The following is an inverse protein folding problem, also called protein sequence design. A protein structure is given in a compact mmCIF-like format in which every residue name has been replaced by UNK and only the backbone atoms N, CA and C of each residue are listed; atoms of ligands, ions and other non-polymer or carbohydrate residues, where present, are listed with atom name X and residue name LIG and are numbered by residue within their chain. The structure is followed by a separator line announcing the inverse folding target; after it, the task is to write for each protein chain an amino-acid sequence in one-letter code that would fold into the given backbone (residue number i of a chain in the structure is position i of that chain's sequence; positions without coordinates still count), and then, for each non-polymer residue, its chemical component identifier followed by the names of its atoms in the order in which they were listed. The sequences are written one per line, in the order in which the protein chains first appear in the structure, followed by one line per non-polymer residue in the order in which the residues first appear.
data_IF_298411133756
#
_entry.id   IF_298411133756
#
_cell.length_a   1.000
_cell.length_b   1.000
_cell.length_c   1.000
_cell.angle_alpha   90.00
_cell.angle_beta   90.00
_cell.angle_gamma   90.00
#
_symmetry.space_group_name_H-M   'P 1'
#
loop_
_entity.id
_entity.type
_entity.pdbx_description
1 polymer ?
#
# COMPACT_ATOMS: atom_id res chain seq x y z
N UNK A 1 14.14 -54.11 -40.43
CA UNK A 1 15.58 -54.39 -40.60
C UNK A 1 16.23 -53.12 -41.19
N UNK A 2 16.73 -52.48 -39.94
CA UNK A 2 17.89 -51.29 -40.46
C UNK A 2 17.91 -50.55 -41.49
N UNK A 3 18.34 -49.16 -41.64
CA UNK A 3 18.50 -47.90 -40.33
C UNK A 3 18.53 -46.38 -41.19
N UNK A 4 18.10 -45.81 -40.65
CA UNK A 4 17.95 -44.32 -40.92
C UNK A 4 19.19 -43.83 -40.68
N UNK A 5 20.08 -42.83 -41.23
CA UNK A 5 21.19 -42.10 -40.72
C UNK A 5 20.67 -40.70 -41.54
N UNK A 6 20.12 -40.01 -40.71
CA UNK A 6 20.13 -38.23 -40.65
C UNK A 6 21.43 -37.91 -39.87
N UNK A 7 21.92 -37.39 -40.62
CA UNK A 7 22.52 -36.18 -39.81
C UNK A 7 22.06 -35.00 -38.90
N UNK A 8 22.50 -35.10 -37.86
CA UNK A 8 22.29 -34.21 -36.83
C UNK A 8 23.63 -33.78 -36.03
N UNK A 9 23.83 -32.61 -36.24
CA UNK A 9 24.95 -31.78 -36.09
C UNK A 9 25.02 -30.93 -34.25
N UNK A 10 25.36 -31.10 -33.46
CA UNK A 10 25.15 -30.91 -32.02
C UNK A 10 26.03 -29.69 -32.07
N UNK A 11 25.34 -28.45 -32.32
CA UNK A 11 26.12 -27.11 -31.87
C UNK A 11 26.22 -26.97 -30.30
N UNK A 12 27.41 -27.17 -30.05
CA UNK A 12 28.25 -27.23 -28.68
C UNK A 12 27.13 -25.61 -27.81
N UNK A 13 26.20 -26.30 -27.06
CA UNK A 13 25.55 -25.13 -25.65
C UNK A 13 26.79 -24.50 -24.57
N UNK A 14 28.39 -24.87 -24.77
CA UNK A 14 29.24 -24.42 -23.84
C UNK A 14 29.14 -23.57 -23.07
N UNK A 15 27.79 -22.65 -22.15
CA UNK A 15 27.91 -21.65 -21.71
C UNK A 15 27.95 -21.90 -20.13
N UNK A 16 29.56 -21.92 -20.07
CA UNK A 16 30.03 -22.57 -18.49
C UNK A 16 31.85 -21.45 -19.32
N UNK A 17 32.08 -20.59 -17.69
CA UNK A 17 33.34 -20.21 -17.36
C UNK A 17 33.92 -18.75 -18.28
N UNK A 18 33.18 -17.61 -17.87
CA UNK A 18 33.66 -16.27 -18.57
C UNK A 18 34.61 -15.40 -16.77
N UNK A 19 33.99 -16.41 -15.75
CA UNK A 19 34.18 -15.49 -14.56
C UNK A 19 35.89 -15.46 -14.39
N UNK A 20 36.26 -16.25 -14.76
CA UNK A 20 38.30 -16.71 -14.67
C UNK A 20 39.05 -15.37 -15.70
N UNK A 21 38.00 -14.62 -16.18
CA UNK A 21 39.11 -13.69 -16.83
C UNK A 21 39.53 -12.42 -16.55
N UNK A 22 37.88 -12.16 -16.04
CA UNK A 22 37.34 -11.11 -15.05
C UNK A 22 38.40 -10.43 -13.82
N UNK A 23 38.79 -11.70 -13.35
CA UNK A 23 39.52 -11.58 -11.93
C UNK A 23 40.94 -11.40 -12.30
N UNK A 24 41.36 -11.53 -13.62
CA UNK A 24 42.75 -11.62 -13.61
C UNK A 24 43.20 -10.37 -14.39
N UNK A 25 41.96 -9.27 -15.00
CA UNK A 25 41.93 -8.13 -15.75
C UNK A 25 41.71 -7.42 -14.20
N UNK A 26 40.99 -7.32 -13.47
CA UNK A 26 41.02 -6.88 -12.01
C UNK A 26 42.54 -6.79 -11.62
N UNK A 27 43.08 -7.87 -11.33
CA UNK A 27 44.29 -8.20 -10.73
C UNK A 27 45.50 -7.00 -11.74
N UNK A 28 45.42 -6.98 -12.99
CA UNK A 28 46.50 -5.81 -13.83
C UNK A 28 45.81 -4.68 -13.28
N UNK A 29 44.54 -4.05 -13.15
CA UNK A 29 44.26 -2.91 -13.02
C UNK A 29 44.87 -2.25 -12.02
N UNK A 30 44.86 -3.31 -10.79
CA UNK A 30 45.22 -3.21 -8.98
C UNK A 30 46.83 -3.35 -9.25
N UNK A 31 47.47 -4.16 -10.35
CA UNK A 31 49.33 -3.64 -10.34
C UNK A 31 49.67 -2.31 -10.89
N UNK A 32 48.75 -1.79 -12.14
CA UNK A 32 49.08 -0.19 -12.19
C UNK A 32 48.47 0.71 -11.23
N UNK A 33 47.18 0.43 -10.25
CA UNK A 33 47.32 1.54 -9.99
C UNK A 33 48.35 1.15 -8.31
N UNK A 34 48.89 0.62 -7.59
CA UNK A 34 49.95 0.25 -7.18
C UNK A 34 51.16 0.57 -7.38
N UNK A 35 51.75 0.64 -8.43
CA UNK A 35 52.47 1.06 -9.26
C UNK A 35 52.88 2.75 -8.92
N UNK A 36 52.09 2.67 -9.46
CA UNK A 36 51.39 4.48 -9.67
C UNK A 36 51.40 5.20 -7.88
N UNK A 37 51.52 4.21 -7.20
CA UNK A 37 51.07 4.67 -5.71
C UNK A 37 50.06 5.03 -4.63
N UNK A 38 49.27 4.69 -6.16
CA UNK A 38 47.48 4.92 -5.84
C UNK A 38 46.98 3.75 -4.90
N UNK A 39 47.34 3.28 -3.78
CA UNK A 39 46.92 2.39 -3.16
C UNK A 39 45.44 1.85 -2.65
N UNK A 40 45.11 2.69 -2.30
CA UNK A 40 42.93 2.88 -1.84
C UNK A 40 42.86 2.53 -3.36
N UNK A 41 42.84 2.93 -4.80
CA UNK A 41 42.13 2.64 -5.68
C UNK A 41 43.43 0.69 -5.52
N UNK A 42 44.24 0.37 -5.82
CA UNK A 42 44.66 -0.46 -6.13
C UNK A 42 44.26 -1.55 -4.96
N UNK A 43 43.80 -1.69 -4.12
CA UNK A 43 43.25 -2.43 -2.80
C UNK A 43 41.97 -2.35 -2.91
N UNK A 44 41.13 -1.41 -3.61
CA UNK A 44 39.70 -1.62 -4.34
C UNK A 44 39.74 -2.69 -5.38
N UNK A 45 40.62 -2.64 -6.48
CA UNK A 45 40.98 -3.42 -7.62
C UNK A 45 41.17 -5.16 -7.21
N UNK A 46 41.89 -5.07 -6.22
CA UNK A 46 42.11 -6.75 -5.80
C UNK A 46 41.12 -7.01 -4.59
N UNK A 47 40.70 -6.20 -3.58
CA UNK A 47 39.39 -6.47 -3.11
C UNK A 47 38.20 -7.13 -4.30
N UNK A 48 37.62 -6.46 -5.36
CA UNK A 48 36.80 -6.99 -6.32
C UNK A 48 37.36 -8.13 -7.23
N UNK A 49 38.47 -8.32 -7.16
CA UNK A 49 38.96 -9.25 -8.02
C UNK A 49 38.59 -10.68 -7.11
N UNK A 50 39.21 -10.48 -5.48
CA UNK A 50 38.61 -11.57 -4.68
C UNK A 50 36.65 -11.99 -4.52
N UNK A 51 35.98 -10.62 -4.78
CA UNK A 51 34.94 -11.70 -4.82
C UNK A 51 33.94 -11.82 -6.30
N UNK A 52 34.73 -11.91 -6.92
CA UNK A 52 34.90 -12.87 -8.29
C UNK A 52 35.36 -13.97 -8.05
N UNK A 53 36.51 -14.42 -7.58
CA UNK A 53 37.37 -15.53 -7.37
C UNK A 53 38.29 -15.42 -5.94
N UNK A 54 37.61 -16.05 -5.08
CA UNK A 54 37.90 -15.99 -3.91
C UNK A 54 39.11 -16.55 -3.50
N UNK A 55 39.43 -17.82 -4.53
CA UNK A 55 40.92 -18.41 -4.77
C UNK A 55 41.97 -17.80 -5.24
N UNK A 56 41.90 -16.39 -6.13
CA UNK A 56 42.88 -15.96 -6.75
C UNK A 56 44.23 -15.56 -5.33
N UNK A 57 45.14 -16.49 -5.46
CA UNK A 57 46.39 -16.49 -4.33
C UNK A 57 47.16 -14.60 -4.71
N UNK A 58 47.09 -14.43 -6.29
CA UNK A 58 48.08 -13.01 -6.31
C UNK A 58 46.63 -12.20 -6.18
N UNK A 59 45.82 -11.98 -5.85
CA UNK A 59 45.02 -10.97 -5.72
C UNK A 59 44.69 -10.59 -4.12
N UNK A 60 44.81 -12.16 -3.69
CA UNK A 60 45.32 -12.20 -1.94
C UNK A 60 46.78 -11.26 -1.37
N UNK A 61 47.71 -11.62 -2.02
CA UNK A 61 48.80 -11.49 -2.03
C UNK A 61 48.37 -9.63 -2.22
N UNK A 62 48.23 -9.43 -3.46
CA UNK A 62 48.27 -8.00 -3.79
C UNK A 62 46.65 -6.98 -3.14
N UNK A 63 46.06 -7.39 -2.70
CA UNK A 63 45.48 -6.94 -1.51
C UNK A 63 46.14 -6.47 -0.15
N UNK A 64 46.94 -7.99 0.16
CA UNK A 64 47.33 -7.85 1.50
C UNK A 64 48.67 -6.35 1.54
N UNK A 65 49.24 -6.35 0.60
CA UNK A 65 50.32 -5.35 0.36
C UNK A 65 49.57 -4.05 0.22
N UNK A 66 48.89 -3.90 -0.51
CA UNK A 66 48.26 -2.29 -0.73
C UNK A 66 47.28 -1.79 0.50
N UNK A 67 46.41 -2.93 1.15
CA UNK A 67 45.64 -2.47 2.42
C UNK A 67 46.12 -2.75 3.43
N UNK A 68 47.59 -2.87 3.66
CA UNK A 68 48.05 -2.70 4.56
C UNK A 68 49.24 -1.48 4.73
N UNK A 69 49.44 -0.70 3.67
CA UNK A 69 49.67 0.40 3.02
C UNK A 69 48.69 1.84 3.89
N UNK A 70 47.83 1.83 2.88
CA UNK A 70 46.06 2.27 3.42
C UNK A 70 45.88 2.06 4.88
N UNK A 71 45.93 1.11 5.47
CA UNK A 71 45.18 0.94 6.74
C UNK A 71 46.14 1.56 7.52
N UNK A 72 47.57 1.41 7.16
CA UNK A 72 48.67 2.28 8.16
C UNK A 72 48.52 3.58 7.71
N UNK A 73 48.11 4.15 6.92
CA UNK A 73 47.58 5.57 6.13
C UNK A 73 46.44 6.09 7.11
N UNK A 74 45.80 5.33 7.21
CA UNK A 74 44.53 6.09 8.32
C UNK A 74 45.25 5.93 9.39
N UNK A 75 45.65 4.85 9.94
CA UNK A 75 46.46 5.21 11.35
C UNK A 75 47.41 6.15 11.73
N UNK A 76 48.44 6.81 10.70
CA UNK A 76 49.15 7.78 10.94
C UNK A 76 47.74 8.96 10.92
N UNK A 77 46.62 8.79 9.89
CA UNK A 77 45.80 9.87 9.89
C UNK A 77 45.14 10.16 11.80
N UNK A 78 44.96 9.01 12.40
CA UNK A 78 44.41 8.61 13.46
C UNK A 78 45.65 8.96 14.82
N UNK A 79 46.89 8.81 14.47
CA UNK A 79 47.71 9.62 15.29
C UNK A 79 47.95 11.37 14.84
N UNK A 80 47.48 11.43 14.03
CA UNK A 80 47.69 13.13 14.24
C UNK A 80 47.03 13.97 14.88
N UNK A 81 45.92 13.39 14.68
CA UNK A 81 44.49 13.61 15.48
C UNK A 81 44.32 13.15 16.76
N UNK A 82 45.21 12.67 17.50
CA UNK A 82 45.18 12.20 18.80
C UNK A 82 46.62 13.80 19.06
N UNK A 83 47.49 13.77 18.64
CA UNK A 83 48.64 14.74 18.87
C UNK A 83 47.85 16.28 18.97
N UNK A 84 46.86 16.32 17.83
CA UNK A 84 46.29 17.77 17.74
C UNK A 84 45.15 17.89 18.72
N UNK A 85 45.43 16.86 20.16
CA UNK A 85 44.19 17.16 21.08
C UNK A 85 42.46 17.12 20.43
N UNK A 86 42.30 16.10 18.99
CA UNK A 86 40.98 16.46 18.49
C UNK A 86 39.89 14.96 18.78
N UNK A 87 39.59 14.68 19.77
CA UNK A 87 39.10 13.30 20.50
C UNK A 87 37.76 12.66 19.20
N UNK A 88 37.04 14.05 18.86
CA UNK A 88 36.03 13.40 17.79
C UNK A 88 36.72 13.04 16.98
N UNK A 89 37.12 13.85 15.70
CA UNK A 89 38.29 13.22 14.79
C UNK A 89 39.06 11.72 15.13
N UNK A 90 40.07 11.72 15.88
CA UNK A 90 40.20 10.03 16.40
C UNK A 90 39.63 9.12 16.65
N UNK A 91 38.33 9.41 17.38
CA UNK A 91 37.98 8.26 17.44
C UNK A 91 37.10 8.01 16.01
N UNK A 92 36.13 9.07 15.08
CA UNK A 92 35.73 8.13 14.31
C UNK A 92 36.92 8.38 13.11
N UNK A 93 38.00 8.32 12.87
CA UNK A 93 39.38 7.92 12.12
C UNK A 93 39.58 6.61 12.52
N UNK A 94 39.86 6.14 13.89
CA UNK A 94 40.06 4.91 14.44
C UNK A 94 38.81 3.68 14.24
N UNK A 95 37.53 4.03 14.13
CA UNK A 95 36.38 3.49 13.96
C UNK A 95 36.33 2.80 12.06
N UNK A 96 37.04 4.20 11.70
CA UNK A 96 37.23 3.79 10.04
C UNK A 96 38.15 3.13 9.57
N UNK A 97 39.23 2.84 10.55
CA UNK A 97 40.33 2.00 10.32
C UNK A 97 39.91 0.60 10.82
N UNK A 98 39.24 0.44 11.41
CA UNK A 98 38.17 -0.61 12.20
C UNK A 98 37.40 -1.59 11.09
N UNK A 99 36.62 -0.12 10.29
CA UNK A 99 35.91 -0.36 9.24
C UNK A 99 36.45 -0.79 8.05
N UNK A 100 37.58 -0.62 7.59
CA UNK A 100 38.41 -0.93 6.63
C UNK A 100 38.97 -2.33 6.97
N UNK A 101 39.32 -2.57 7.80
CA UNK A 101 40.00 -4.03 8.55
C UNK A 101 38.72 -5.06 8.20
N UNK A 102 38.21 -4.99 8.60
CA UNK A 102 37.11 -5.93 8.87
C UNK A 102 36.08 -6.22 7.34
N UNK A 103 36.11 -5.02 6.45
CA UNK A 103 35.79 -5.07 4.80
C UNK A 103 36.97 -6.11 4.13
N UNK A 104 38.45 -6.03 4.23
CA UNK A 104 39.42 -6.68 3.70
C UNK A 104 39.16 -7.57 4.59
N UNK A 105 38.79 -8.04 5.53
CA UNK A 105 39.41 -9.59 6.36
C UNK A 105 37.46 -10.40 5.52
N UNK A 106 36.47 -9.14 5.21
CA UNK A 106 35.29 -9.90 4.64
C UNK A 106 35.55 -10.84 3.46
N UNK A 107 36.90 -11.05 2.71
CA UNK A 107 37.32 -11.42 1.33
C UNK A 107 38.56 -12.52 2.42
N UNK A 108 39.11 -13.06 3.53
CA UNK A 108 39.70 -13.83 3.68
C UNK A 108 41.12 -13.64 3.43
N UNK A 109 41.58 -11.86 3.59
CA UNK A 109 42.78 -11.41 3.54
C UNK A 109 42.57 -10.50 5.12
N UNK A 110 43.93 -10.95 5.96
CA UNK A 110 44.17 -10.76 6.75
C UNK A 110 45.36 -9.35 6.89
N UNK A 111 45.10 -8.28 7.55
CA UNK A 111 46.22 -7.27 7.53
C UNK A 111 46.51 -7.18 9.12
N UNK A 112 48.02 -6.34 8.95
CA UNK A 112 48.71 -6.05 10.10
C UNK A 112 47.76 -4.72 11.05
N UNK A 113 46.84 -5.33 12.02
CA UNK A 113 46.15 -4.01 12.58
C UNK A 113 47.42 -4.06 14.16
N UNK A 114 47.83 -2.51 14.17
CA UNK A 114 48.54 -1.61 14.41
C UNK A 114 47.65 -1.71 16.36
N UNK A 115 48.30 -2.55 16.93
CA UNK A 115 48.04 -2.98 18.51
C UNK A 115 48.22 -1.92 19.25
N UNK A 116 49.02 -1.59 19.45
CA UNK A 116 49.25 -0.23 20.12
C UNK A 116 48.64 0.86 20.36
N UNK A 117 48.12 1.10 18.99
CA UNK A 117 46.83 2.20 19.46
C UNK A 117 45.54 1.78 19.75
N UNK A 118 45.05 0.61 20.44
CA UNK A 118 44.27 0.33 21.10
C UNK A 118 43.75 1.06 22.29
N UNK A 119 44.69 0.78 23.08
CA UNK A 119 44.82 1.43 24.47
C UNK A 119 44.43 2.79 24.71
N UNK A 120 45.00 3.39 24.12
CA UNK A 120 45.26 4.94 23.05
C UNK A 120 43.58 5.61 23.01
N UNK A 121 43.11 4.32 21.58
CA UNK A 121 41.56 4.70 21.51
C UNK A 121 40.60 4.38 22.26
N UNK A 122 40.59 3.32 23.26
CA UNK A 122 40.33 3.57 24.47
C UNK A 122 39.60 4.61 25.16
N UNK A 123 41.01 5.13 25.76
CA UNK A 123 40.82 6.13 26.46
C UNK A 123 40.36 7.21 25.63
N UNK A 124 40.73 7.38 24.99
CA UNK A 124 40.45 9.32 23.71
C UNK A 124 38.60 8.56 23.91
N UNK A 125 38.60 7.74 23.18
CA UNK A 125 36.65 7.45 23.59
C UNK A 125 36.22 7.11 24.67
N UNK A 126 36.62 6.80 25.81
CA UNK A 126 35.72 7.25 26.83
C UNK A 126 35.87 8.67 27.32
N UNK A 127 36.88 9.12 27.69
CA UNK A 127 36.85 10.42 27.66
C UNK A 127 35.69 11.31 26.68
N UNK A 128 35.82 11.27 25.38
CA UNK A 128 34.85 11.83 24.56
C UNK A 128 33.50 11.65 24.47
N UNK A 129 33.26 10.29 24.73
CA UNK A 129 31.83 9.98 25.12
C UNK A 129 31.02 10.67 26.02
N UNK A 130 32.00 10.30 27.17
CA UNK A 130 31.69 10.79 28.54
C UNK A 130 31.38 12.55 29.06
N UNK A 131 31.95 13.00 27.89
CA UNK A 131 32.21 14.91 27.94
C UNK A 131 30.68 14.59 26.86
N UNK A 132 30.58 13.88 26.08
CA UNK A 132 29.13 14.24 25.07
C UNK A 132 28.07 14.25 25.77
N UNK A 133 27.94 12.91 27.09
CA UNK A 133 26.95 12.40 27.36
C UNK A 133 26.48 13.58 28.29
N UNK A 134 27.53 14.44 29.20
CA UNK A 134 27.62 15.14 29.97
C UNK A 134 26.61 16.34 29.03
N UNK A 135 26.79 16.48 28.17
CA UNK A 135 26.22 17.54 26.97
C UNK A 135 25.13 17.48 26.82
N UNK A 136 24.88 16.09 26.17
CA UNK A 136 23.62 16.09 26.41
C UNK A 136 22.44 15.96 27.17
N UNK A 137 22.98 15.45 28.71
CA UNK A 137 22.45 15.77 29.70
C UNK A 137 22.18 17.70 30.07
N UNK A 138 22.75 18.00 29.58
CA UNK A 138 22.63 19.33 29.57
C UNK A 138 21.64 20.05 28.95
N UNK A 139 21.98 19.41 27.25
CA UNK A 139 20.56 20.03 26.15
C UNK A 139 19.37 19.52 26.70
N UNK A 140 19.37 18.86 26.89
CA UNK A 140 18.05 17.93 27.94
C UNK A 140 17.23 18.69 28.64
N UNK A 141 18.22 19.27 29.98
CA UNK A 141 17.80 20.14 30.90
C UNK A 141 17.16 21.42 30.03
N UNK A 142 17.86 21.53 29.36
CA UNK A 142 17.52 23.21 28.57
C UNK A 142 16.62 23.14 27.25
N UNK A 143 15.94 21.74 27.48
CA UNK A 143 14.57 21.61 26.31
C UNK A 143 15.52 21.69 24.89
N UNK A 144 16.52 21.53 24.28
CA UNK A 144 16.97 21.63 23.63
C UNK A 144 16.90 19.89 23.05
N UNK A 145 15.73 19.29 22.77
CA UNK A 145 15.82 18.17 22.25
C UNK A 145 16.48 17.34 21.03
N UNK A 146 15.87 18.52 20.14
CA UNK A 146 16.44 17.94 18.50
C UNK A 146 18.27 17.86 18.53
N UNK A 147 19.16 18.94 19.72
CA UNK A 147 20.24 18.91 20.11
C UNK A 147 20.98 17.51 20.63
N UNK A 148 20.24 17.20 21.56
CA UNK A 148 20.35 16.49 22.67
C UNK A 148 20.12 14.51 21.80
N UNK A 149 19.26 14.43 20.89
CA UNK A 149 19.17 13.34 19.92
C UNK A 149 20.45 13.19 19.18
N UNK A 150 20.89 14.52 18.29
CA UNK A 150 22.08 14.45 17.65
C UNK A 150 23.23 13.84 18.21
N UNK A 151 23.37 14.43 19.39
CA UNK A 151 24.31 13.85 20.58
C UNK A 151 24.71 12.48 21.34
N UNK A 152 23.04 11.80 21.70
CA UNK A 152 22.86 10.45 22.27
C UNK A 152 22.90 9.64 20.88
N UNK A 153 22.82 10.30 19.51
CA UNK A 153 23.17 9.30 18.56
C UNK A 153 23.81 8.81 18.44
N UNK A 154 25.08 9.79 18.16
CA UNK A 154 26.93 10.05 17.83
C UNK A 154 27.16 8.83 18.89
N UNK A 155 26.73 9.06 20.19
CA UNK A 155 27.55 8.15 21.53
C UNK A 155 26.44 6.93 21.25
N UNK A 156 25.46 6.54 20.52
CA UNK A 156 24.90 5.11 19.91
C UNK A 156 25.59 4.52 18.99
N UNK A 157 26.00 5.21 18.16
CA UNK A 157 27.17 4.44 16.87
C UNK A 157 28.41 4.45 17.07
N UNK A 158 28.96 5.02 18.53
CA UNK A 158 30.46 5.01 18.82
C UNK A 158 30.42 3.57 19.85
N UNK A 159 29.45 3.63 20.42
CA UNK A 159 29.58 2.78 21.97
C UNK A 159 27.86 2.66 22.12
N UNK A 160 27.42 1.46 21.77
CA UNK A 160 25.51 1.66 21.85
C UNK A 160 24.77 1.05 23.22
N UNK A 161 26.36 0.09 23.81
CA UNK A 161 25.52 0.04 25.40
C UNK A 161 26.34 0.96 26.51
N UNK A 162 26.78 1.93 25.83
CA UNK A 162 26.98 3.18 26.78
C UNK A 162 26.12 3.90 27.60
N UNK A 163 25.99 3.90 29.08
CA UNK A 163 25.15 3.92 30.25
C UNK A 163 23.70 3.44 29.53
N UNK A 164 22.82 4.64 29.36
CA UNK A 164 21.46 4.48 28.77
C UNK A 164 21.44 5.71 27.80
N UNK A 165 22.57 5.97 27.17
CA UNK A 165 22.51 7.15 25.67
C UNK A 165 21.61 6.48 24.96
N UNK A 166 21.47 5.07 24.56
CA UNK A 166 20.14 4.76 23.63
C UNK A 166 18.80 5.12 24.58
N UNK A 167 18.70 5.27 25.66
CA UNK A 167 17.75 5.46 26.08
C UNK A 167 16.86 6.83 26.29
N UNK A 168 18.08 7.39 26.72
CA UNK A 168 18.17 9.21 26.34
C UNK A 168 17.53 9.54 25.25
N UNK A 169 18.67 9.05 24.18
CA UNK A 169 17.76 9.25 22.65
C UNK A 169 16.80 9.36 22.60
N UNK A 170 16.20 7.92 22.53
CA UNK A 170 14.29 7.83 22.77
C UNK A 170 13.96 8.91 23.43
N UNK A 171 14.09 9.35 24.53
CA UNK A 171 13.46 10.17 25.49
C UNK A 171 13.53 11.83 25.00
N UNK A 172 14.63 12.12 24.07
CA UNK A 172 15.04 13.37 23.65
C UNK A 172 13.77 13.41 22.50
N UNK A 173 13.36 12.39 22.10
CA UNK A 173 11.78 12.63 21.07
C UNK A 173 11.05 12.19 21.46
N UNK A 174 10.36 11.61 22.56
CA UNK A 174 9.22 11.40 23.05
C UNK A 174 8.54 12.37 23.98
N UNK A 175 9.78 13.09 25.00
CA UNK A 175 9.70 14.08 25.98
C UNK A 175 8.68 15.08 24.84
N UNK A 176 9.13 16.18 24.31
CA UNK A 176 8.84 16.73 23.42
C UNK A 176 7.51 17.05 22.89
N UNK A 177 7.19 15.61 21.80
CA UNK A 177 5.85 15.13 22.27
C UNK A 177 4.50 15.01 23.10
N UNK A 178 5.13 14.32 24.06
CA UNK A 178 4.60 14.25 25.02
C UNK A 178 3.89 15.80 26.02
N UNK A 179 5.40 16.39 26.04
CA UNK A 179 4.91 17.89 26.59
C UNK A 179 3.62 18.99 25.52
N UNK A 180 4.36 18.47 24.39
CA UNK A 180 3.44 19.46 23.07
C UNK A 180 1.91 18.75 23.08
N UNK A 181 1.57 17.10 23.43
CA UNK A 181 0.01 17.01 23.86
C UNK A 181 -0.62 17.54 24.85
N UNK A 182 0.25 17.44 26.21
CA UNK A 182 -0.09 17.97 27.32
C UNK A 182 -0.45 19.49 26.64
N UNK A 183 0.12 20.36 26.38
CA UNK A 183 -0.48 21.68 25.49
C UNK A 183 -1.53 22.06 24.78
N UNK A 184 -1.40 21.06 23.87
CA UNK A 184 -2.46 20.69 23.01
C UNK A 184 -3.76 20.59 23.87
N UNK A 185 -4.07 19.69 24.84
CA UNK A 185 -4.78 19.36 25.49
C UNK A 185 -5.27 20.15 26.61
N UNK A 186 -4.63 21.13 27.13
CA UNK A 186 -4.55 22.02 27.79
C UNK A 186 -5.40 23.15 27.06
N UNK A 187 -5.39 23.69 25.49
CA UNK A 187 -5.51 24.18 25.03
C UNK A 187 -7.25 23.71 24.26
N UNK A 188 -7.65 22.48 24.82
CA UNK A 188 -8.90 21.71 24.73
C UNK A 188 -9.06 20.90 22.80
N UNK A 189 -7.79 21.05 22.34
CA UNK A 189 -7.55 20.07 21.19
C UNK A 189 -7.37 19.07 21.29
N UNK A 190 -8.28 18.38 21.63
CA UNK A 190 -7.58 17.07 21.71
C UNK A 190 -7.23 15.93 20.49
N UNK A 191 -7.76 15.96 20.05
CA UNK A 191 -7.65 15.60 18.37
C UNK A 191 -5.65 15.64 18.16
N UNK A 192 -5.01 16.97 18.17
CA UNK A 192 -3.89 16.71 18.17
C UNK A 192 -3.16 16.24 19.51
N UNK A 193 -3.65 16.53 20.59
CA UNK A 193 -3.22 15.99 21.50
C UNK A 193 -3.08 14.31 21.60
N UNK A 194 -4.38 13.83 20.88
CA UNK A 194 -4.54 12.63 21.05
C UNK A 194 -3.27 11.79 19.55
N UNK A 195 -3.06 12.64 18.62
CA UNK A 195 -1.90 12.26 17.72
C UNK A 195 -0.47 12.10 18.15
N UNK A 196 -0.11 13.37 19.22
CA UNK A 196 1.27 13.12 19.89
C UNK A 196 1.52 12.49 20.69
N UNK A 197 0.15 11.92 21.40
CA UNK A 197 0.38 10.46 22.66
C UNK A 197 -0.04 9.09 21.82
N UNK A 198 -0.39 9.34 20.60
CA UNK A 198 -0.53 8.03 19.87
C UNK A 198 1.14 7.38 19.69
N UNK A 199 1.87 9.13 19.13
CA UNK A 199 3.08 8.70 18.42
C UNK A 199 4.27 8.21 20.10
N UNK A 200 3.94 8.99 21.05
CA UNK A 200 4.57 8.17 22.57
C UNK A 200 4.55 7.21 22.84
N UNK A 201 3.20 6.45 22.69
CA UNK A 201 2.75 5.23 22.76
C UNK A 201 3.51 4.17 21.87
N UNK A 202 3.81 4.79 20.86
CA UNK A 202 3.91 4.19 19.78
C UNK A 202 5.53 3.30 19.54
N UNK A 203 5.97 4.33 20.43
CA UNK A 203 7.75 4.55 20.58
C UNK A 203 7.98 3.95 22.18
N UNK A 204 7.28 4.06 23.14
CA UNK A 204 7.17 3.79 24.46
C UNK A 204 5.98 3.61 25.47
N UNK A 205 5.58 2.48 25.29
CA UNK A 205 3.29 2.17 25.88
C UNK A 205 3.37 2.61 27.41
N UNK A 206 4.74 2.46 27.94
CA UNK A 206 5.25 2.41 29.29
C UNK A 206 5.28 4.31 29.65
N UNK A 207 5.43 5.10 28.89
CA UNK A 207 6.15 6.48 29.15
C UNK A 207 5.38 7.34 30.16
N UNK A 208 5.83 7.68 31.14
CA UNK A 208 4.39 8.32 31.89
C UNK A 208 3.07 7.74 32.32
N UNK A 209 2.20 8.50 32.39
CA UNK A 209 0.68 8.38 32.47
C UNK A 209 0.28 8.23 30.97
N UNK A 210 0.67 8.68 29.53
CA UNK A 210 0.50 8.83 28.61
C UNK A 210 -0.78 7.33 28.07
N UNK A 211 -0.13 6.48 28.56
CA UNK A 211 -1.77 5.66 28.09
C UNK A 211 -3.05 6.02 28.55
N UNK A 212 -2.96 6.92 29.50
CA UNK A 212 -4.22 7.34 30.61
C UNK A 212 -4.64 8.39 29.44
N UNK A 213 -3.54 9.32 29.59
CA UNK A 213 -3.70 10.33 28.69
C UNK A 213 -4.56 10.62 27.17
N UNK A 214 -3.81 9.37 26.36
CA UNK A 214 -4.43 9.03 25.32
C UNK A 214 -5.84 8.19 25.99
N UNK A 215 -6.23 7.80 26.49
CA UNK A 215 -7.69 7.11 26.77
C UNK A 215 -8.21 8.93 27.01
N UNK A 216 -8.49 9.46 27.63
CA UNK A 216 -8.93 10.34 28.15
C UNK A 216 -8.91 11.58 26.69
N UNK A 217 -8.07 11.53 25.88
CA UNK A 217 -8.19 12.53 25.00
C UNK A 217 -8.64 12.01 23.97
N UNK A 218 -8.90 10.55 23.64
CA UNK A 218 -9.60 10.28 22.63
C UNK A 218 -11.11 10.18 23.05
N UNK A 219 -11.15 10.16 24.42
CA UNK A 219 -12.96 10.18 24.90
C UNK A 219 -13.19 11.51 24.50
N UNK A 220 -12.39 12.49 24.55
CA UNK A 220 -12.90 14.03 24.77
C UNK A 220 -12.93 14.21 22.65
N UNK A 221 -12.17 14.25 22.30
CA UNK A 221 -12.07 13.76 20.83
C UNK A 221 -13.09 13.08 20.01
N UNK A 222 -13.48 12.16 20.40
CA UNK A 222 -14.29 11.41 19.77
C UNK A 222 -15.67 11.71 19.88
N UNK A 223 -16.17 11.94 18.51
CA UNK A 223 -17.64 12.16 18.17
C UNK A 223 -18.82 11.03 18.24
N UNK A 224 -19.84 10.76 18.94
CA UNK A 224 -20.13 9.48 18.67
C UNK A 224 -21.76 10.20 17.61
N UNK A 225 -22.09 9.47 16.98
CA UNK A 225 -23.22 9.22 15.98
C UNK A 225 -23.73 8.60 15.79
N UNK A 226 -25.31 8.03 16.15
CA UNK A 226 -26.25 7.20 16.29
C UNK A 226 -26.61 7.43 15.31
N UNK A 227 -26.41 6.13 14.38
CA UNK A 227 -27.56 6.23 12.89
C UNK A 227 -29.04 5.26 13.12
N UNK A 228 -30.31 5.89 12.88
CA UNK A 228 -30.99 5.41 13.07
C UNK A 228 -31.65 4.72 11.52
N UNK A 229 -32.47 3.32 12.00
CA UNK A 229 -32.82 2.59 11.17
C UNK A 229 -33.36 3.27 10.01
N UNK A 230 -33.08 3.02 8.58
CA UNK A 230 -33.22 3.68 6.92
C UNK A 230 -35.14 3.51 7.29
N UNK A 231 -35.55 5.05 7.26
CA UNK A 231 -37.03 4.78 6.95
C UNK A 231 -37.27 4.50 5.29
N UNK A 232 -38.00 2.82 5.20
CA UNK A 232 -38.81 2.71 4.21
C UNK A 232 -40.02 3.52 4.04
N UNK A 233 -39.54 4.49 2.43
CA UNK A 233 -40.92 4.72 1.82
C UNK A 233 -41.41 4.54 1.11
N UNK A 234 -41.31 3.41 0.36
CA UNK A 234 -41.09 2.67 -0.60
C UNK A 234 -42.41 1.48 -0.52
N UNK A 235 -42.60 0.54 -1.42
CA UNK A 235 -43.48 -0.47 -1.40
C UNK A 235 -42.44 -1.82 -1.10
N UNK A 236 -41.18 -1.80 -1.29
CA UNK A 236 -40.70 -2.78 -1.19
C UNK A 236 -39.96 -3.27 0.11
N UNK A 237 -39.97 -4.16 0.88
CA UNK A 237 -39.10 -4.70 2.25
C UNK A 237 -37.84 -5.23 1.49
N UNK A 238 -36.79 -4.64 2.91
CA UNK A 238 -35.39 -5.46 2.93
C UNK A 238 -34.48 -4.38 2.20
N UNK A 239 -34.63 -3.84 1.25
CA UNK A 239 -33.31 -2.59 0.66
C UNK A 239 -33.55 -1.64 2.39
N UNK A 240 -33.74 -1.24 2.52
CA UNK A 240 -34.13 -0.39 3.56
C UNK A 240 -32.71 -1.16 5.05
N UNK A 241 -32.60 -2.43 5.13
CA UNK A 241 -32.08 -3.00 5.92
C UNK A 241 -30.74 -2.98 5.74
N UNK A 242 -30.20 -3.74 4.16
CA UNK A 242 -29.13 -3.38 3.23
C UNK A 242 -28.35 -2.35 3.32
N UNK A 243 -29.15 -1.37 2.35
CA UNK A 243 -28.36 0.34 2.59
C UNK A 243 -27.91 0.56 4.40
N UNK A 244 -28.74 0.17 5.37
CA UNK A 244 -28.48 0.77 6.72
C UNK A 244 -27.05 -0.22 7.02
N UNK A 245 -26.93 -0.94 6.57
CA UNK A 245 -26.25 -2.07 6.96
C UNK A 245 -24.34 -1.40 5.80
N UNK A 246 -24.82 -1.43 4.97
CA UNK A 246 -23.86 -0.45 4.12
C UNK A 246 -23.20 0.51 4.92
N UNK A 247 -24.38 1.55 5.10
CA UNK A 247 -23.70 2.89 5.62
C UNK A 247 -23.07 2.35 7.09
N UNK A 248 -23.41 2.07 7.82
CA UNK A 248 -22.74 1.46 9.17
C UNK A 248 -20.97 0.89 8.67
N UNK A 249 -21.54 0.15 7.77
CA UNK A 249 -19.94 -0.38 6.88
C UNK A 249 -18.83 0.35 6.48
N UNK A 250 -19.55 1.39 5.80
CA UNK A 250 -18.67 2.22 5.12
C UNK A 250 -18.52 3.46 6.28
N UNK A 251 -19.09 3.93 7.18
CA UNK A 251 -19.05 4.78 8.04
C UNK A 251 -17.81 4.29 9.11
N UNK A 252 -17.61 2.66 9.51
CA UNK A 252 -16.51 2.33 9.99
C UNK A 252 -15.22 1.58 9.31
N UNK A 253 -15.45 1.93 7.85
CA UNK A 253 -14.22 1.10 7.30
C UNK A 253 -13.66 2.90 7.18
N UNK A 254 -13.78 3.97 7.25
CA UNK A 254 -13.29 5.25 7.48
C UNK A 254 -12.09 5.67 8.67
N UNK A 255 -11.72 4.20 9.42
CA UNK A 255 -10.75 4.21 10.37
C UNK A 255 -10.35 5.44 11.31
N UNK A 256 -11.32 6.32 11.16
CA UNK A 256 -11.43 7.74 12.38
C UNK A 256 -11.15 6.99 13.96
N UNK A 257 -10.40 7.47 14.88
CA UNK A 257 -10.19 6.82 16.11
C UNK A 257 -10.99 7.70 16.55
N UNK A 258 -11.92 9.23 16.23
CA UNK A 258 -12.57 10.03 16.63
C UNK A 258 -14.16 9.57 16.65
N UNK A 259 -14.27 8.48 15.50
CA UNK A 259 -15.51 8.13 15.78
C UNK A 259 -16.15 7.33 16.21
N UNK A 260 -17.04 7.36 16.89
CA UNK A 260 -17.88 6.34 17.24
C UNK A 260 -19.26 6.04 17.32
N UNK A 261 -19.25 4.60 16.42
CA UNK A 261 -20.45 4.82 15.90
C UNK A 261 -21.79 3.84 17.44
N UNK A 262 -22.87 4.39 16.99
CA UNK A 262 -23.58 3.97 17.92
C UNK A 262 -25.15 3.39 16.89
N UNK A 263 -25.17 1.73 16.61
CA UNK A 263 -25.51 0.76 15.93
C UNK A 263 -27.04 1.02 16.39
N UNK A 264 -28.00 0.47 15.47
CA UNK A 264 -29.15 0.08 15.75
C UNK A 264 -29.49 -1.11 17.57
N UNK A 265 -28.65 -1.97 17.63
CA UNK A 265 -29.01 -2.36 18.79
C UNK A 265 -28.72 -1.45 20.26
N UNK A 266 -27.45 -1.04 19.87
CA UNK A 266 -27.20 -0.55 21.18
C UNK A 266 -28.22 0.83 20.99
N UNK A 267 -28.44 1.82 19.85
CA UNK A 267 -29.60 2.57 20.75
C UNK A 267 -30.88 1.77 21.11
N UNK A 268 -30.71 0.62 20.40
CA UNK A 268 -32.47 0.29 21.05
C UNK A 268 -32.43 0.26 22.88
N UNK A 269 -30.60 -0.62 22.89
CA UNK A 269 -31.07 -0.54 24.48
C UNK A 269 -31.14 0.76 24.91
N UNK A 270 -29.83 1.94 24.65
CA UNK A 270 -29.99 3.23 25.45
C UNK A 270 -31.16 3.60 25.36
N UNK A 271 -32.14 3.91 23.99
CA UNK A 271 -33.16 3.69 24.59
C UNK A 271 -34.35 3.90 25.33
N UNK A 272 -34.15 2.20 25.32
CA UNK A 272 -35.14 1.73 26.62
C UNK A 272 -34.79 1.78 27.19
N UNK A 273 -33.28 2.05 28.31
CA UNK A 273 -33.35 2.42 29.14
C UNK A 273 -33.49 3.93 29.84
N UNK A 274 -33.58 4.64 28.64
CA UNK A 274 -34.33 6.39 28.73
C UNK A 274 -35.68 6.03 28.36
N UNK A 275 -36.36 5.27 28.14
CA UNK A 275 -37.99 4.89 28.18
C UNK A 275 -38.18 5.72 27.09
N UNK A 276 -37.67 5.66 25.70
CA UNK A 276 -37.47 5.83 24.76
C UNK A 276 -37.78 4.84 23.70
N UNK A 277 -38.95 5.04 22.31
CA UNK A 277 -38.95 3.91 21.47
C UNK A 277 -38.49 4.64 20.20
N UNK A 278 -37.16 4.21 19.40
CA UNK A 278 -36.96 4.84 17.60
C UNK A 278 -38.36 4.56 16.80
N UNK A 279 -39.31 3.92 17.37
CA UNK A 279 -40.97 4.67 16.06
C UNK A 279 -40.68 5.95 16.01
N UNK A 280 -40.72 6.80 17.35
CA UNK A 280 -41.25 8.35 17.69
C UNK A 280 -39.93 8.59 17.05
N UNK A 281 -38.69 8.37 16.63
CA UNK A 281 -37.41 9.50 16.31
C UNK A 281 -37.80 9.87 14.80
N UNK A 282 -38.53 9.98 14.21
CA UNK A 282 -39.34 10.16 12.90
C UNK A 282 -39.00 11.84 12.06
N UNK A 283 -38.31 12.64 13.11
CA UNK A 283 -38.03 14.08 13.09
C UNK A 283 -36.91 14.52 13.40
N UNK A 284 -36.40 15.57 13.37
CA UNK A 284 -35.13 15.98 13.66
C UNK A 284 -35.40 16.52 14.68
N UNK A 285 -36.44 17.31 15.63
CA UNK A 285 -36.43 17.09 16.86
C UNK A 285 -36.55 16.56 18.06
N UNK A 286 -37.50 15.35 17.86
CA UNK A 286 -37.15 14.08 18.90
C UNK A 286 -36.17 13.26 18.99
N UNK A 287 -35.59 13.43 17.59
CA UNK A 287 -33.68 12.56 17.50
C UNK A 287 -32.67 13.18 18.01
N UNK A 288 -32.57 14.71 17.97
CA UNK A 288 -31.73 15.28 18.86
C UNK A 288 -31.98 15.10 20.37
N UNK A 289 -33.32 15.24 20.92
CA UNK A 289 -33.70 15.26 22.14
C UNK A 289 -32.90 13.94 22.36
N UNK A 290 -33.44 12.46 22.27
CA UNK A 290 -33.10 11.64 22.47
C UNK A 290 -31.91 11.42 22.37
N UNK A 291 -31.14 11.21 21.16
CA UNK A 291 -29.29 11.30 20.82
C UNK A 291 -28.52 12.44 22.15
N UNK A 292 -29.41 13.89 22.97
CA UNK A 292 -28.41 14.44 23.73
C UNK A 292 -28.71 13.33 24.62
N UNK A 293 -29.58 12.34 25.12
CA UNK A 293 -30.05 11.70 26.60
C UNK A 293 -29.68 10.49 26.75
N UNK A 294 -28.71 10.42 25.23
CA UNK A 294 -27.99 9.16 25.61
C UNK A 294 -26.51 9.33 25.11
N UNK A 295 -26.02 10.83 25.10
CA UNK A 295 -24.84 11.47 24.94
C UNK A 295 -24.06 11.52 23.55
N UNK A 296 -24.48 11.33 22.69
CA UNK A 296 -24.59 11.25 21.20
C UNK A 296 -24.71 12.92 20.88
N UNK A 297 -23.36 13.34 20.31
CA UNK A 297 -23.24 14.62 19.36
C UNK A 297 -24.06 14.88 18.02
N UNK A 298 -24.31 14.07 17.00
CA UNK A 298 -25.21 14.00 16.25
C UNK A 298 -25.81 11.94 16.07
N UNK A 299 -27.32 12.81 15.29
CA UNK A 299 -27.66 11.35 14.98
C UNK A 299 -27.88 11.41 13.20
N UNK A 300 -28.27 10.57 12.33
CA UNK A 300 -27.76 10.23 11.12
C UNK A 300 -29.47 9.80 10.75
N UNK A 301 -30.40 10.34 10.22
CA UNK A 301 -31.60 9.85 9.80
C UNK A 301 -31.42 9.78 8.09
N UNK A 302 -32.24 8.87 7.58
CA UNK A 302 -31.65 8.35 5.91
C UNK A 302 -33.16 7.35 6.18
N UNK A 303 -33.56 8.01 4.44
CA UNK A 303 -34.94 7.58 4.05
C UNK A 303 -34.87 7.61 2.62
N UNK A 304 -34.98 6.05 2.45
CA UNK A 304 -35.20 5.47 1.34
C UNK A 304 -36.75 6.47 0.37
N UNK A 305 -36.40 6.89 -0.03
CA UNK A 305 -38.07 7.39 -1.10
C UNK A 305 -38.31 7.28 -2.48
N UNK A 306 -37.31 6.34 -2.74
CA UNK A 306 -37.24 5.53 -4.09
C UNK A 306 -36.87 4.81 -4.26
N UNK A 307 -37.42 3.83 -4.73
CA UNK A 307 -36.62 2.42 -5.76
C UNK A 307 -37.27 1.64 -6.74
N UNK A 308 -36.67 1.50 -7.82
CA UNK A 308 -36.93 1.38 -9.15
C UNK A 308 -36.05 0.13 -9.72
N UNK A 309 -36.84 -1.26 -9.77
CA UNK A 309 -36.09 -2.44 -9.79
C UNK A 309 -36.93 -3.08 -11.08
N UNK A 310 -36.11 -3.23 -12.23
CA UNK A 310 -36.67 -3.67 -13.69
C UNK A 310 -35.70 -5.22 -13.69
N UNK A 311 -36.49 -5.81 -14.28
CA UNK A 311 -35.76 -7.04 -14.58
C UNK A 311 -36.53 -7.65 -16.59
N UNK A 312 -35.46 -7.50 -16.77
CA UNK A 312 -36.08 -8.99 -18.31
C UNK A 312 -35.66 -9.79 -18.24
N UNK A 313 -35.95 -10.66 -17.82
CA UNK A 313 -35.89 -12.19 -17.81
C UNK A 313 -35.33 -12.54 -19.07
N UNK A 314 -34.70 -13.67 -19.18
CA UNK A 314 -34.46 -14.39 -20.14
C UNK A 314 -34.63 -14.53 -21.61
N UNK A 315 -35.01 -13.97 -22.49
CA UNK A 315 -35.26 -13.95 -24.25
C UNK A 315 -34.40 -14.64 -25.20
N UNK A 316 -35.25 -15.19 -25.36
CA UNK A 316 -34.38 -15.74 -26.88
C UNK A 316 -35.08 -14.97 -27.76
N UNK A 317 -34.53 -14.55 -28.77
CA UNK A 317 -34.83 -14.08 -29.89
C UNK A 317 -33.91 -14.89 -31.31
N UNK A 318 -34.54 -15.23 -32.35
CA UNK A 318 -33.93 -16.29 -33.08
C UNK A 318 -33.53 -14.74 -34.39
N UNK A 319 -32.43 -14.17 -34.16
CA UNK A 319 -31.97 -13.64 -35.38
C UNK A 319 -31.18 -14.18 -37.06
N UNK A 320 -31.65 -13.20 -37.39
CA UNK A 320 -30.86 -13.80 -38.95
C UNK A 320 -29.45 -13.25 -39.25
N UNK A 321 -28.50 -14.37 -39.64
CA UNK A 321 -27.52 -14.07 -40.15
C UNK A 321 -26.78 -14.68 -41.32
N UNK A 322 -25.34 -14.79 -41.81
CA UNK A 322 -25.16 -15.46 -42.65
C UNK A 322 -23.68 -16.02 -42.70
N UNK A 323 -24.26 -17.58 -43.20
CA UNK A 323 -23.30 -18.16 -43.00
C UNK A 323 -22.55 -18.75 -44.46
N UNK A 324 -21.06 -18.30 -44.62
CA UNK A 324 -20.18 -18.25 -45.58
C UNK A 324 -19.64 -20.07 -45.72
N UNK A 325 -19.91 -20.56 -47.06
CA UNK A 325 -19.58 -21.60 -47.42
C UNK A 325 -18.96 -21.43 -49.29
N UNK A 326 -17.84 -22.39 -49.49
CA UNK A 326 -17.40 -22.67 -50.37
C UNK A 326 -17.51 -23.43 -51.33
N UNK A 327 -17.99 -22.77 -52.47
CA UNK A 327 -18.47 -23.86 -53.66
C UNK A 327 -17.52 -23.89 -55.20
N UNK A 328 -17.27 -24.91 -55.59
CA UNK A 328 -16.33 -25.12 -56.51
C UNK A 328 -17.34 -24.79 -57.76
N UNK A 329 -17.23 -23.95 -58.38
CA UNK A 329 -17.89 -23.17 -59.86
C UNK A 329 -16.71 -23.14 -61.10
N UNK A 330 -17.19 -24.03 -62.10
CA UNK A 330 -16.48 -24.13 -63.46
C UNK A 330 -16.43 -23.02 -63.95
N UNK A 331 -15.63 -21.75 -64.46
CA UNK A 331 -15.35 -20.47 -65.26
C UNK A 331 -15.64 -20.87 -66.17
N UNK A 332 -17.27 -20.17 -66.87
CA UNK A 332 -18.11 -20.50 -68.22
C UNK A 332 -17.08 -21.04 -69.31
N UNK A 333 -16.30 -19.80 -69.34
CA UNK A 333 -15.21 -18.70 -70.24
C UNK A 333 -13.67 -19.73 -70.35
N UNK A 334 -12.98 -20.57 -69.44
CA UNK A 334 -11.83 -21.15 -69.42
C UNK A 334 -11.52 -22.48 -68.96
N UNK A 335 -13.11 -23.24 -68.39
CA UNK A 335 -12.94 -24.61 -68.16
C UNK A 335 -12.33 -24.80 -66.70
N UNK A 336 -11.41 -23.58 -66.06
CA UNK A 336 -10.53 -24.41 -65.11
C UNK A 336 -11.98 -24.36 -63.42
N UNK A 337 -11.76 -25.05 -62.78
CA UNK A 337 -12.63 -24.85 -61.27
C UNK A 337 -11.47 -23.71 -60.99
N UNK A 338 -13.00 -22.96 -60.50
CA UNK A 338 -12.67 -21.95 -59.53
C UNK A 338 -13.34 -22.00 -58.31
N UNK A 339 -13.02 -21.55 -56.83
CA UNK A 339 -13.49 -22.03 -55.92
C UNK A 339 -14.31 -20.20 -55.61
N UNK A 340 -15.74 -20.10 -55.08
CA UNK A 340 -16.51 -18.61 -54.86
C UNK A 340 -16.94 -18.77 -53.63
N UNK A 341 -16.88 -18.27 -52.59
CA UNK A 341 -17.03 -17.95 -51.20
C UNK A 341 -19.09 -17.10 -51.50
N UNK A 342 -19.96 -18.53 -51.41
CA UNK A 342 -21.24 -18.21 -51.10
C UNK A 342 -21.87 -17.81 -49.80
N UNK A 343 -22.83 -17.26 -49.62
CA UNK A 343 -23.63 -17.29 -48.20
C UNK A 343 -24.92 -17.51 -48.33
N UNK A 344 -25.33 -18.27 -47.11
CA UNK A 344 -26.28 -18.99 -47.40
C UNK A 344 -27.37 -18.50 -45.54
N UNK A 345 -28.16 -17.70 -46.11
CA UNK A 345 -29.06 -17.05 -44.90
C UNK A 345 -29.44 -18.38 -43.40
N UNK A 346 -28.80 -18.17 -42.51
CA UNK A 346 -29.06 -19.00 -41.50
C UNK A 346 -29.39 -17.78 -40.18
N UNK A 347 -29.67 -18.71 -39.12
CA UNK A 347 -30.51 -18.05 -37.97
C UNK A 347 -29.77 -18.39 -36.62
N UNK A 348 -28.84 -17.34 -35.87
CA UNK A 348 -28.73 -17.47 -34.89
C UNK A 348 -29.17 -17.67 -33.33
N UNK A 349 -29.42 -18.21 -32.50
CA UNK A 349 -30.09 -17.82 -30.73
C UNK A 349 -29.32 -16.89 -30.27
N UNK A 350 -29.80 -15.47 -29.56
CA UNK A 350 -29.44 -14.20 -28.84
C UNK A 350 -30.42 -14.32 -27.60
N UNK A 351 -30.00 -15.16 -26.45
CA UNK A 351 -30.60 -14.65 -25.67
C UNK A 351 -29.94 -13.56 -24.24
N UNK A 352 -30.96 -12.48 -24.45
CA UNK A 352 -31.20 -11.14 -23.75
C UNK A 352 -31.45 -11.41 -21.93
N UNK A 353 -30.45 -10.97 -21.19
CA UNK A 353 -31.05 -10.87 -20.10
C UNK A 353 -30.24 -9.54 -19.28
N UNK A 354 -31.50 -8.73 -18.66
CA UNK A 354 -31.00 -7.05 -18.02
C UNK A 354 -32.11 -7.13 -16.70
N UNK A 355 -30.72 -6.43 -15.59
CA UNK A 355 -31.53 -6.33 -14.57
C UNK A 355 -30.86 -4.81 -14.10
N UNK A 356 -32.06 -4.11 -13.60
CA UNK A 356 -31.45 -2.84 -13.54
C UNK A 356 -32.42 -2.02 -12.10
N UNK A 357 -31.40 -1.35 -11.19
CA UNK A 357 -31.55 -1.05 -9.86
C UNK A 357 -31.80 0.60 -10.20
N UNK A 358 -32.54 1.54 -9.00
CA UNK A 358 -32.03 2.67 -9.09
C UNK A 358 -32.67 3.44 -7.78
N UNK A 359 -32.19 3.84 -7.04
CA UNK A 359 -32.64 4.49 -5.86
C UNK A 359 -32.40 5.82 -5.58
N UNK A 360 -32.77 6.49 -4.73
CA UNK A 360 -33.22 7.78 -4.09
C UNK A 360 -33.20 7.62 -2.40
N UNK A 361 -32.20 8.25 -2.08
CA UNK A 361 -32.23 8.79 -0.76
C UNK A 361 -32.07 10.06 -0.64
N UNK A 362 -32.71 10.37 0.82
CA UNK A 362 -32.60 11.38 1.38
C UNK A 362 -32.03 11.39 2.71
N UNK A 363 -31.01 12.38 3.42
CA UNK A 363 -30.64 11.55 4.72
C UNK A 363 -30.50 13.07 5.26
N UNK A 364 -30.22 13.30 6.88
CA UNK A 364 -30.26 14.26 7.58
C UNK A 364 -29.18 14.51 8.94
N UNK A 365 -28.21 14.68 9.04
CA UNK A 365 -27.51 14.94 9.96
C UNK A 365 -27.66 16.23 10.51
N UNK A 366 -28.32 15.38 12.27
CA UNK A 366 -29.25 16.59 13.41
C UNK A 366 -27.91 16.64 14.29
N UNK A 367 -27.32 17.87 14.40
CA UNK A 367 -26.39 17.80 16.10
C UNK A 367 -27.63 17.86 17.07
N UNK A 368 -27.03 17.04 18.05
CA UNK A 368 -28.39 16.59 19.35
C UNK A 368 -28.02 17.79 20.32
N UNK A 369 -26.72 18.86 19.99
CA UNK A 369 -26.94 19.81 20.89
C UNK A 369 -27.84 21.57 20.64
N UNK A 370 -27.57 21.42 19.26
CA UNK A 370 -29.21 22.38 18.86
C UNK A 370 -30.17 21.97 18.40
N UNK A 371 -30.20 20.74 18.03
CA UNK A 371 -31.56 20.17 17.25
C UNK A 371 -31.86 20.46 15.74
N UNK A 372 -30.43 21.18 15.59
CA UNK A 372 -30.45 21.78 14.14
C UNK A 372 -30.18 20.72 13.21
N UNK A 373 -30.46 20.70 11.58
CA UNK A 373 -30.06 19.81 10.65
C UNK A 373 -28.61 20.90 10.25
N UNK A 374 -27.31 20.08 10.26
CA UNK A 374 -26.23 20.64 10.37
C UNK A 374 -25.68 19.98 8.75
N UNK A 375 -26.43 19.20 7.98
CA UNK A 375 -25.63 18.38 6.75
C UNK A 375 -26.97 18.01 6.27
N UNK A 376 -27.55 17.96 5.44
CA UNK A 376 -28.41 16.94 4.61
C UNK A 376 -28.33 16.83 2.78
N UNK A 377 -28.49 16.36 2.25
CA UNK A 377 -28.39 16.15 0.68
C UNK A 377 -29.29 14.48 0.47
N UNK A 378 -29.83 15.17 -0.72
CA UNK A 378 -30.54 13.80 -1.50
C UNK A 378 -29.67 13.17 -2.59
N UNK A 379 -29.47 12.01 -2.60
CA UNK A 379 -28.25 11.07 -3.66
C UNK A 379 -29.42 9.73 -4.37
N UNK A 380 -29.02 9.77 -5.47
CA UNK A 380 -29.16 9.08 -6.55
C UNK A 380 -28.18 8.55 -7.01
N UNK A 381 -28.18 6.93 -7.07
CA UNK A 381 -27.43 5.97 -7.62
C UNK A 381 -28.31 4.73 -8.34
N UNK A 382 -27.78 4.17 -8.96
CA UNK A 382 -28.72 3.13 -10.74
C UNK A 382 -27.56 2.82 -10.98
N UNK A 383 -27.78 0.85 -11.22
CA UNK A 383 -26.92 -0.04 -11.87
C UNK A 383 -27.57 -0.82 -12.98
N UNK A 384 -26.95 -1.15 -14.35
CA UNK A 384 -27.92 -1.72 -15.03
C UNK A 384 -26.61 -2.92 -15.29
N UNK A 385 -27.11 -4.46 -15.18
CA UNK A 385 -26.44 -5.19 -15.83
C UNK A 385 -26.65 -6.43 -16.61
N UNK A 386 -26.57 -6.48 -17.59
CA UNK A 386 -27.07 -6.77 -19.37
C UNK A 386 -25.89 -7.98 -19.77
N UNK A 387 -26.61 -9.21 -20.15
CA UNK A 387 -25.84 -9.84 -21.16
C UNK A 387 -26.36 -10.46 -22.21
N UNK A 388 -25.90 -10.64 -23.54
CA UNK A 388 -26.13 -11.37 -24.66
C UNK A 388 -25.38 -12.54 -24.46
N UNK A 389 -26.13 -13.70 -25.10
CA UNK A 389 -25.35 -15.12 -25.19
C UNK A 389 -25.86 -15.71 -26.19
N UNK A 390 -25.33 -15.51 -27.35
CA UNK A 390 -25.63 -15.86 -28.91
C UNK A 390 -24.72 -17.22 -28.94
N UNK A 391 -25.71 -17.83 -29.33
CA UNK A 391 -25.92 -19.48 -29.75
C UNK A 391 -26.29 -19.71 -31.37
N UNK A 392 -25.21 -20.70 -32.22
CA UNK A 392 -25.28 -21.34 -33.40
C UNK A 392 -25.01 -22.50 -33.62
N UNK A 393 -25.57 -23.46 -33.82
CA UNK A 393 -25.31 -24.69 -34.66
C UNK A 393 -24.23 -24.82 -35.70
N UNK A 394 -23.01 -24.16 -36.03
CA UNK A 394 -22.30 -24.07 -37.23
C UNK A 394 -20.93 -23.44 -36.91
N UNK A 395 -20.23 -23.50 -37.65
CA UNK A 395 -18.76 -22.55 -37.87
C UNK A 395 -19.02 -21.63 -37.35
N UNK A 396 -19.16 -20.70 -36.25
CA UNK A 396 -19.06 -19.39 -35.75
C UNK A 396 -18.06 -18.55 -36.82
N UNK A 397 -16.50 -19.19 -37.12
CA UNK A 397 -15.66 -18.53 -38.13
C UNK A 397 -16.03 -17.89 -39.17
N UNK A 398 -17.05 -18.94 -40.10
CA UNK A 398 -17.97 -18.92 -40.89
C UNK A 398 -19.38 -17.90 -41.42
N UNK A 399 -19.73 -18.09 -39.93
CA UNK A 399 -20.95 -16.57 -39.27
C UNK A 399 -20.73 -15.36 -39.72
N UNK A 400 -21.61 -14.17 -40.58
CA UNK A 400 -21.81 -13.10 -40.39
C UNK A 400 -22.87 -12.45 -39.95
N UNK A 401 -23.23 -11.28 -39.92
CA UNK A 401 -23.88 -10.36 -38.91
C UNK A 401 -24.90 -10.00 -40.68
N UNK A 402 -24.35 -9.85 -41.07
CA UNK A 402 -25.03 -9.13 -42.42
C UNK A 402 -24.30 -9.48 -44.20
N UNK A 403 -25.47 -9.89 -45.19
CA UNK A 403 -25.01 -10.35 -46.28
C UNK A 403 -23.81 -9.02 -46.88
N UNK A 404 -22.63 -9.65 -47.36
CA UNK A 404 -21.86 -8.49 -48.38
C UNK A 404 -22.31 -7.93 -49.10
N UNK A 405 -22.53 -6.65 -49.50
CA UNK A 405 -22.17 -6.05 -50.76
C UNK A 405 -21.42 -5.50 -51.87
N UNK A 406 -21.24 -5.99 -52.86
CA UNK A 406 -20.37 -6.22 -54.11
C UNK A 406 -19.61 -7.61 -53.65
N UNK A 407 -18.55 -7.57 -54.48
CA UNK A 407 -17.18 -8.66 -54.42
C UNK A 407 -16.51 -8.91 -53.26
N UNK A 408 -16.34 -7.94 -52.20
CA UNK A 408 -15.73 -7.65 -50.89
C UNK A 408 -16.35 -9.07 -49.93
N UNK A 409 -15.27 -9.96 -49.67
CA UNK A 409 -15.63 -10.27 -48.00
C UNK A 409 -15.81 -9.80 -47.02
N UNK A 410 -16.85 -9.65 -45.74
CA UNK A 410 -17.39 -9.03 -44.86
C UNK A 410 -16.69 -9.29 -43.72
N UNK A 411 -15.86 -8.28 -42.93
CA UNK A 411 -15.27 -8.85 -41.77
C UNK A 411 -15.76 -9.16 -40.86
N UNK A 412 -15.91 -9.87 -40.02
CA UNK A 412 -17.14 -9.97 -38.82
C UNK A 412 -16.05 -9.52 -37.75
N UNK A 413 -16.34 -8.78 -36.71
CA UNK A 413 -15.44 -7.98 -35.87
C UNK A 413 -15.12 -8.93 -34.83
N UNK A 414 -13.89 -8.83 -33.89
CA UNK A 414 -13.62 -9.61 -33.14
C UNK A 414 -14.82 -9.18 -31.99
N UNK A 415 -15.33 -8.44 -31.75
CA UNK A 415 -16.51 -8.30 -30.78
C UNK A 415 -17.38 -9.15 -31.22
N UNK A 416 -18.23 -9.21 -32.50
CA UNK A 416 -19.01 -10.38 -33.07
C UNK A 416 -18.83 -11.56 -33.04
N UNK A 417 -17.58 -11.71 -32.88
CA UNK A 417 -17.06 -13.04 -32.50
C UNK A 417 -17.47 -13.68 -31.40
N UNK A 418 -16.93 -12.62 -30.46
CA UNK A 418 -17.09 -12.91 -28.64
C UNK A 418 -18.00 -13.55 -28.16
N UNK A 419 -19.27 -12.59 -29.30
CA UNK A 419 -21.12 -13.29 -28.47
C UNK A 419 -21.07 -14.71 -28.61
N UNK A 420 -20.41 -15.18 -29.47
CA UNK A 420 -20.57 -16.71 -29.67
C UNK A 420 -19.77 -17.23 -28.66
N UNK A 421 -18.71 -16.57 -28.45
CA UNK A 421 -17.46 -17.36 -27.46
C UNK A 421 -17.92 -16.57 -26.11
N UNK A 422 -18.39 -15.88 -25.65
CA UNK A 422 -18.52 -15.23 -24.20
C UNK A 422 -18.70 -16.44 -23.13
N UNK A 423 -17.76 -16.41 -22.13
CA UNK A 423 -17.94 -17.35 -20.91
C UNK A 423 -19.58 -16.70 -20.21
N UNK A 424 -20.24 -18.14 -20.39
CA UNK A 424 -21.50 -17.40 -19.60
C UNK A 424 -21.46 -16.55 -18.52
N UNK A 425 -21.56 -15.51 -18.55
CA UNK A 425 -21.78 -14.20 -17.83
C UNK A 425 -23.24 -14.93 -16.94
N UNK A 426 -23.00 -14.72 -15.32
CA UNK A 426 -24.56 -14.85 -15.33
C UNK A 426 -24.51 -12.81 -14.21
N UNK A 427 -25.61 -12.62 -15.02
CA UNK A 427 -25.41 -11.39 -14.50
C UNK A 427 -25.77 -11.08 -12.78
N UNK A 428 -25.99 -9.96 -12.58
CA UNK A 428 -26.04 -9.97 -10.89
C UNK A 428 -27.42 -9.92 -10.23
N UNK A 429 -27.41 -11.28 -9.02
CA UNK A 429 -28.92 -11.03 -8.51
C UNK A 429 -29.46 -9.89 -8.11
N UNK A 430 -30.72 -10.16 -7.66
CA UNK A 430 -31.63 -8.88 -7.42
C UNK A 430 -30.77 -8.15 -6.12
N UNK A 431 -30.01 -9.33 -5.29
CA UNK A 431 -29.51 -9.13 -3.70
C UNK A 431 -28.07 -8.26 -4.16
N UNK A 432 -27.35 -8.84 -5.30
CA UNK A 432 -26.35 -8.52 -5.70
C UNK A 432 -26.21 -6.77 -6.55
N UNK A 433 -27.14 -6.66 -7.33
CA UNK A 433 -26.74 -5.51 -8.18
C UNK A 433 -26.89 -4.25 -6.91
N UNK A 434 -28.53 -4.90 -6.17
CA UNK A 434 -28.90 -3.44 -4.82
C UNK A 434 -27.75 -3.80 -4.14
N UNK A 435 -26.60 -4.68 -3.28
CA UNK A 435 -26.05 -4.41 -2.47
C UNK A 435 -24.76 -3.02 -3.73
N UNK A 436 -24.27 -3.50 -4.56
CA UNK A 436 -23.65 -2.37 -5.55
C UNK A 436 -23.94 -1.12 -4.95
N UNK A 437 -24.93 -0.94 -5.69
CA UNK A 437 -25.74 0.52 -5.79
C UNK A 437 -25.85 1.04 -3.97
N UNK A 438 -26.12 0.33 -2.79
CA UNK A 438 -26.12 0.44 -1.47
C UNK A 438 -24.72 0.93 -1.55
N UNK A 439 -23.91 0.18 -1.28
CA UNK A 439 -22.23 0.73 -1.02
C UNK A 439 -21.82 1.57 -1.70
N UNK A 440 -21.93 2.35 -3.06
CA UNK A 440 -21.77 3.22 -3.74
C UNK A 440 -22.59 4.55 -3.06
N UNK A 441 -23.95 4.42 -2.99
CA UNK A 441 -24.57 5.46 -2.08
C UNK A 441 -24.11 6.05 -0.75
N UNK A 442 -23.46 4.80 0.25
CA UNK A 442 -22.96 4.83 1.73
C UNK A 442 -21.74 5.22 1.39
N UNK A 443 -20.78 5.24 0.34
CA UNK A 443 -19.63 5.85 -0.07
C UNK A 443 -19.59 7.20 -0.16
N UNK A 444 -21.04 7.57 -1.24
CA UNK A 444 -21.23 9.22 -0.82
C UNK A 444 -21.00 9.71 0.35
N UNK A 445 -22.53 9.29 0.76
CA UNK A 445 -22.99 9.96 1.95
C UNK A 445 -21.83 10.47 2.96
N UNK A 446 -20.71 8.85 3.37
CA UNK A 446 -20.09 8.76 4.31
C UNK A 446 -18.63 9.99 3.95
N UNK A 447 -17.96 10.04 2.35
CA UNK A 447 -17.88 11.45 2.43
C UNK A 447 -18.07 12.60 2.51
N UNK A 448 -19.64 13.06 2.37
CA UNK A 448 -20.40 14.01 2.86
C UNK A 448 -20.18 14.41 4.37
N UNK A 449 -20.18 13.39 4.71
CA UNK A 449 -20.50 13.25 6.34
C UNK A 449 -18.97 13.51 6.89
N UNK A 450 -17.89 13.11 6.07
CA UNK A 450 -16.14 13.32 6.96
C UNK A 450 -16.37 14.60 7.77
N UNK A 451 -16.78 15.65 7.04
CA UNK A 451 -16.01 17.29 7.62
C UNK A 451 -16.79 17.70 8.54
N UNK A 452 -18.12 16.75 8.75
CA UNK A 452 -18.55 16.97 10.39
C UNK A 452 -18.08 16.11 11.57
N UNK A 453 -16.71 14.79 10.87
CA UNK A 453 -16.94 13.74 11.89
C UNK A 453 -15.45 14.20 12.18
N UNK A 454 -14.56 14.73 11.42
CA UNK A 454 -13.08 15.22 11.60
C UNK A 454 -12.76 16.26 11.71
N UNK A 455 -14.19 17.21 11.69
CA UNK A 455 -13.97 18.64 12.30
C UNK A 455 -13.67 18.29 13.88
#
# INVERSE_FOLDING_TARGET
MFKKKSIALPVLLFLLFTACDTSKQLVTRGDTYYLAGNFDDAANYYYNALLINSKNTIAQQGLKKAANIVLNTKFSAFGKYVVENNPESAVRQYLLCKKYYNRVMSVGVELNWPTMYNEVFEDIKNEYVSKQYDEGLTLMLEKKYDKAEIIFQNIAAIDSIYKDASVLRLQSIIEPLYQHGIKMMEAENYKEAYRDFNKVIKQNDSYKNTKYLLTEVLKKASIGVGILPVQNQTKTEGFDLQLYQQIISELVKSKSPFLSIVDRNALDKLLHDQKLEMSNLTDPENAARAGKLIGLQYVLMTALSELQYETAGPRTDSVDAYLAFTERTTNLQSGIPQTATKFKKVKYADTFQKRKVYYKIFYQLVSTQTGQVVASDELTEGLTDENHVCDFNGNINNLYPALPKGNMMPVASVEWREQFGAIKRIILTKEEISREVCITLSQKMSEELRIYIER
#
